data_IF_065125272401
#
_entry.id   IF_065125272401
#
_cell.length_a   1.000
_cell.length_b   1.000
_cell.length_c   1.000
_cell.angle_alpha   90.00
_cell.angle_beta   90.00
_cell.angle_gamma   90.00
#
_symmetry.space_group_name_H-M   'P 1'
#
loop_
_entity.id
_entity.type
_entity.pdbx_description
1 polymer ?
#
# COMPACT_ATOMS: atom_id res chain seq x y z
N UNK A 1 3.48 8.33 -14.91
CA UNK A 1 2.66 6.82 -14.33
C UNK A 1 1.29 6.98 -13.34
N UNK A 2 0.07 6.34 -14.04
CA UNK A 2 -1.20 6.47 -13.18
C UNK A 2 -1.37 5.52 -11.92
N UNK A 3 -0.88 6.60 -10.90
CA UNK A 3 -1.00 6.28 -9.32
C UNK A 3 -2.64 4.82 -8.93
N UNK A 4 -3.83 5.82 -9.55
CA UNK A 4 -4.99 5.27 -9.73
C UNK A 4 -4.86 3.66 -10.65
N UNK A 5 -4.39 3.75 -11.46
CA UNK A 5 -3.82 2.54 -12.06
C UNK A 5 -3.43 1.24 -11.02
N UNK A 6 -2.71 1.39 -10.70
CA UNK A 6 -1.88 0.59 -9.70
C UNK A 6 -2.60 0.57 -8.30
N UNK A 7 -3.20 1.85 -8.13
CA UNK A 7 -3.93 1.66 -6.94
C UNK A 7 -4.94 0.66 -6.64
N UNK A 8 -5.72 0.31 -8.66
CA UNK A 8 -6.66 -1.16 -8.82
C UNK A 8 -6.45 -2.22 -8.09
N UNK A 9 -5.45 -2.46 -8.32
CA UNK A 9 -5.19 -3.74 -7.18
C UNK A 9 -4.74 -4.17 -5.85
N UNK A 10 -4.34 -2.74 -5.31
CA UNK A 10 -4.76 -2.31 -3.88
C UNK A 10 -5.99 -2.66 -3.66
N UNK A 11 -6.84 -1.68 -4.34
CA UNK A 11 -8.20 -1.28 -4.07
C UNK A 11 -9.46 -2.52 -3.36
N UNK A 12 -8.96 -4.00 -4.13
CA UNK A 12 -9.62 -5.32 -4.34
C UNK A 12 -9.54 -5.83 -2.93
N UNK A 13 -8.42 -5.43 -2.02
CA UNK A 13 -8.69 -5.62 -0.82
C UNK A 13 -8.19 -4.52 0.28
N UNK A 14 -8.13 -3.01 -0.04
CA UNK A 14 -8.04 -2.12 0.64
C UNK A 14 -9.26 -1.69 0.97
N UNK A 15 -9.79 -1.61 -0.08
CA UNK A 15 -11.61 -0.60 -0.47
C UNK A 15 -10.91 0.39 -1.71
N UNK A 16 -12.36 1.10 -2.40
CA UNK A 16 -11.97 1.88 -3.15
C UNK A 16 -10.72 3.53 -3.14
N UNK A 17 -11.22 3.61 -1.41
CA UNK A 17 -10.72 4.71 -1.13
C UNK A 17 -10.04 4.17 0.53
N UNK A 18 -9.18 3.21 0.22
CA UNK A 18 -8.50 2.49 1.30
C UNK A 18 -9.33 2.49 2.83
N UNK A 19 -10.36 2.45 2.75
CA UNK A 19 -11.10 2.52 4.28
C UNK A 19 -11.66 1.07 5.21
N UNK A 20 -10.86 -0.02 4.48
CA UNK A 20 -10.90 -1.25 4.18
C UNK A 20 -9.79 -1.84 4.98
N UNK A 21 -9.88 -2.28 6.50
CA UNK A 21 -8.99 -3.35 7.02
C UNK A 21 -9.08 -5.10 5.97
N UNK A 22 -7.98 -4.66 4.92
CA UNK A 22 -7.74 -5.45 4.21
C UNK A 22 -7.46 -6.83 4.47
N UNK A 23 -8.27 -7.94 4.40
CA UNK A 23 -8.89 -9.23 5.14
C UNK A 23 -9.12 -9.38 6.58
N UNK A 24 -9.67 -8.36 7.05
CA UNK A 24 -9.59 -8.07 8.53
C UNK A 24 -8.73 -8.13 9.21
N UNK A 25 -7.52 -7.97 8.76
CA UNK A 25 -6.20 -8.31 9.38
C UNK A 25 -4.96 -6.90 9.11
N UNK A 26 -5.35 -5.91 8.02
CA UNK A 26 -4.44 -4.94 7.76
C UNK A 26 -4.84 -3.80 8.74
N UNK A 27 -4.27 -3.02 9.00
CA UNK A 27 -4.44 -1.21 9.30
C UNK A 27 -5.12 -1.09 8.22
N UNK A 28 -6.22 0.17 8.34
CA UNK A 28 -7.35 1.24 7.29
C UNK A 28 -6.03 1.91 7.08
N UNK A 29 -5.96 2.35 5.91
CA UNK A 29 -4.54 2.98 5.24
C UNK A 29 -5.52 4.27 4.57
N UNK A 30 -6.74 4.47 4.90
CA UNK A 30 -7.21 5.80 4.63
C UNK A 30 -6.90 7.19 5.62
N UNK A 31 -6.59 8.58 4.87
CA UNK A 31 -5.79 9.14 5.35
C UNK A 31 -4.40 8.57 6.04
N UNK A 32 -3.60 8.41 5.56
CA UNK A 32 -2.31 7.70 6.09
C UNK A 32 -1.85 9.07 5.34
N UNK A 33 -0.49 9.48 5.60
CA UNK A 33 0.50 10.79 5.04
C UNK A 33 1.11 9.82 3.75
N UNK A 34 1.66 10.24 2.96
CA UNK A 34 2.31 10.16 1.68
C UNK A 34 4.01 8.99 2.08
N UNK A 35 4.39 9.51 3.40
CA UNK A 35 5.75 9.37 3.88
C UNK A 35 5.71 8.06 4.62
N UNK A 36 4.59 7.67 5.48
CA UNK A 36 4.01 7.16 6.50
C UNK A 36 3.98 5.39 4.97
N UNK A 37 3.01 6.04 4.52
CA UNK A 37 3.16 4.75 3.29
C UNK A 37 3.81 4.35 2.22
N UNK A 38 4.58 5.53 1.92
CA UNK A 38 6.25 4.88 1.27
C UNK A 38 6.67 4.18 2.13
N UNK A 39 7.14 4.33 3.32
CA UNK A 39 7.73 3.66 4.34
C UNK A 39 7.50 2.58 4.69
N UNK A 40 6.40 2.33 4.84
CA UNK A 40 5.38 1.04 5.11
C UNK A 40 5.11 0.29 3.64
N UNK A 41 5.35 0.76 2.59
CA UNK A 41 5.45 -0.32 1.52
C UNK A 41 6.93 -0.69 1.47
N UNK A 42 7.87 0.47 1.27
CA UNK A 42 9.50 -0.23 1.49
C UNK A 42 9.64 -1.24 2.18
N UNK A 43 9.10 -1.07 3.37
CA UNK A 43 8.97 -2.07 4.86
C UNK A 43 8.33 -3.63 4.15
N UNK A 44 7.33 -3.19 3.42
CA UNK A 44 6.91 -4.87 2.92
C UNK A 44 7.97 -5.43 1.82
N UNK A 45 8.45 -4.75 1.48
CA UNK A 45 9.15 -5.01 -0.19
C UNK A 45 10.66 -5.43 0.66
N UNK A 46 11.26 -4.67 1.70
CA UNK A 46 12.08 -5.50 2.33
C UNK A 46 12.15 -6.51 3.64
N UNK A 47 10.90 -6.09 3.70
CA UNK A 47 10.51 -7.37 4.91
C UNK A 47 10.80 -7.37 6.34
N UNK A 48 11.38 -5.66 6.58
CA UNK A 48 11.21 -4.89 7.89
C UNK A 48 10.02 -4.73 8.56
N UNK A 49 9.16 -4.56 7.98
CA UNK A 49 7.61 -4.21 8.00
C UNK A 49 6.85 -4.92 8.01
N UNK A 50 5.63 -4.50 9.17
CA UNK A 50 4.33 -5.83 8.31
C UNK A 50 3.85 -6.97 9.83
N UNK A 51 2.58 -7.44 9.78
CA UNK A 51 2.78 -8.07 10.71
C UNK A 51 2.32 -9.68 9.98
N UNK A 52 1.11 -10.39 10.48
CA UNK A 52 0.42 -11.51 10.07
C UNK A 52 0.89 -11.92 8.97
N UNK A 53 0.29 -10.90 8.00
CA UNK A 53 -0.05 -10.73 6.63
C UNK A 53 1.51 -10.20 5.49
N UNK A 54 2.19 -10.05 6.39
CA UNK A 54 2.97 -9.30 5.68
C UNK A 54 3.99 -10.33 4.34
N UNK A 55 4.12 -11.49 4.29
CA UNK A 55 4.12 -12.22 2.91
C UNK A 55 3.46 -12.00 1.91
N UNK A 56 1.97 -11.64 1.91
CA UNK A 56 1.01 -11.71 0.96
C UNK A 56 1.15 -9.86 0.48
N UNK A 57 1.44 -8.69 1.60
CA UNK A 57 1.76 -7.82 0.75
C UNK A 57 2.98 -7.66 0.22
N UNK A 58 3.96 -8.52 0.72
CA UNK A 58 5.38 -8.58 0.15
C UNK A 58 5.11 -8.89 -1.28
N UNK A 59 4.33 -9.84 -1.91
CA UNK A 59 4.09 -10.19 -2.99
C UNK A 59 3.88 -9.40 -4.06
N UNK A 60 2.50 -8.89 -3.17
CA UNK A 60 2.38 -7.09 -3.60
C UNK A 60 3.28 -5.81 -4.43
N UNK A 61 4.03 -6.12 -3.13
CA UNK A 61 4.95 -4.65 -3.40
C UNK A 61 6.22 -5.00 -4.24
N UNK A 62 6.25 -6.34 -4.26
CA UNK A 62 7.78 -6.88 -4.90
C UNK A 62 8.08 -6.29 -5.82
N UNK A 63 7.00 -6.22 -6.80
CA UNK A 63 6.63 -5.67 -8.17
C UNK A 63 6.42 -4.45 -8.61
N UNK A 64 6.66 -3.69 -7.52
CA UNK A 64 6.74 -1.93 -7.55
C UNK A 64 8.04 -1.49 -7.46
N UNK A 65 8.85 -0.42 -7.96
CA UNK A 65 9.73 0.47 -8.49
C UNK A 65 9.89 1.27 -7.35
N UNK A 66 10.48 1.94 -7.11
CA UNK A 66 10.77 3.56 -5.80
C UNK A 66 9.75 4.27 -6.31
N UNK A 67 9.89 4.91 -7.55
CA UNK A 67 8.88 5.85 -8.06
C UNK A 67 7.35 5.58 -7.75
N UNK A 68 7.10 4.26 -8.53
CA UNK A 68 5.91 3.89 -8.43
C UNK A 68 4.88 3.56 -7.12
N UNK A 69 6.26 3.20 -5.85
CA UNK A 69 6.14 3.28 -4.55
C UNK A 69 5.91 4.74 -4.07
N UNK A 70 6.44 6.24 -4.22
CA UNK A 70 5.97 7.02 -3.95
C UNK A 70 4.91 7.65 -4.91
N UNK A 71 4.64 7.56 -6.01
CA UNK A 71 3.58 7.66 -6.84
C UNK A 71 2.29 7.37 -5.76
N UNK A 72 2.02 5.93 -5.65
CA UNK A 72 1.10 4.90 -4.76
C UNK A 72 0.55 5.84 -3.32
N UNK A 73 2.24 6.21 -2.37
CA UNK A 73 1.63 6.76 -0.86
C UNK A 73 1.14 8.08 -1.39
N UNK A 74 1.03 9.09 -2.22
CA UNK A 74 1.07 10.38 -2.71
C UNK A 74 -0.31 10.35 -3.27
N UNK A 75 -0.93 8.86 -3.93
CA UNK A 75 -1.69 8.79 -3.99
C UNK A 75 -3.22 8.72 -3.07
N UNK A 76 -2.63 7.91 -2.48
CA UNK A 76 -2.93 7.00 -0.92
C UNK A 76 -3.35 8.17 -0.16
N UNK A 77 -2.73 8.95 0.21
CA UNK A 77 -2.83 10.45 0.87
C UNK A 77 -3.81 11.54 0.80
N UNK A 78 -4.19 10.98 -0.85
CA UNK A 78 -5.10 12.31 -1.45
C UNK A 78 -6.79 11.29 -1.53
N UNK A 79 -6.62 10.17 -0.75
CA UNK A 79 -8.28 9.25 -0.59
C UNK A 79 -9.00 9.73 0.36
#
# INVERSE_FOLDING_TARGET
MDAAKIYSACAGCHGADGSKAALGKSQIIKGWDAQKTADALKGYKTGTYGGAMKGLMRGQVSKLNEAEIQALAEYISKL
#
